data_IF_292776476664
#
_entry.id   IF_292776476664
#
_cell.length_a   1.000
_cell.length_b   1.000
_cell.length_c   1.000
_cell.angle_alpha   90.00
_cell.angle_beta   90.00
_cell.angle_gamma   90.00
#
_symmetry.space_group_name_H-M   'P 1'
#
loop_
_entity.id
_entity.type
_entity.pdbx_description
1 polymer ?
#
# COMPACT_ATOMS: atom_id res chain seq x y z
N UNK A 1 -27.20 10.67 8.53
CA UNK A 1 -25.87 10.20 9.58
C UNK A 1 -25.12 9.49 8.41
N UNK A 2 -23.80 9.25 9.01
CA UNK A 2 -22.94 8.63 7.69
C UNK A 2 -22.23 7.35 8.66
N UNK A 3 -21.84 6.54 7.85
CA UNK A 3 -21.02 5.14 8.43
C UNK A 3 -19.79 5.20 7.59
N UNK A 4 -18.32 5.10 7.64
CA UNK A 4 -17.72 4.97 7.41
C UNK A 4 -16.49 3.82 7.47
N UNK A 5 -16.32 3.17 6.12
CA UNK A 5 -15.46 2.13 6.57
C UNK A 5 -13.97 1.73 5.91
N UNK A 6 -13.19 1.96 6.42
CA UNK A 6 -11.59 2.17 5.70
C UNK A 6 -11.43 0.81 5.76
N UNK A 7 -11.07 -0.05 4.28
CA UNK A 7 -10.22 -0.99 4.35
C UNK A 7 -8.24 -0.96 4.08
N UNK A 8 -7.37 -1.35 4.66
CA UNK A 8 -6.25 -1.01 4.27
C UNK A 8 -6.53 -2.02 3.26
N UNK A 9 -5.09 -1.77 2.60
CA UNK A 9 -4.28 -2.86 0.98
C UNK A 9 -3.38 -4.11 2.08
N UNK A 10 -3.11 -4.62 1.38
CA UNK A 10 -2.23 -5.82 1.19
C UNK A 10 -1.28 -5.51 0.67
N UNK A 11 -0.23 -5.70 1.47
CA UNK A 11 1.30 -5.46 1.56
C UNK A 11 1.67 -5.45 -0.29
N UNK A 12 1.99 -4.31 -0.83
CA UNK A 12 2.44 -4.47 -2.23
C UNK A 12 3.40 -5.27 -2.45
N UNK A 13 3.99 -5.69 -1.61
CA UNK A 13 5.33 -6.46 -1.56
C UNK A 13 4.25 -8.24 -1.37
N UNK A 14 3.29 -8.03 -1.17
CA UNK A 14 1.90 -9.01 -1.31
C UNK A 14 1.55 -9.52 -2.08
N UNK A 15 2.11 -9.39 -3.25
CA UNK A 15 1.91 -9.84 -4.94
C UNK A 15 1.01 -11.16 -4.76
N UNK A 16 -0.48 -11.73 -4.97
CA UNK A 16 -0.70 -12.45 -5.78
C UNK A 16 -0.26 -12.64 -7.37
N UNK A 17 1.20 -13.26 -7.63
CA UNK A 17 1.50 -13.87 -8.55
C UNK A 17 2.75 -15.00 -8.57
N UNK A 18 2.27 -15.95 -8.90
CA UNK A 18 2.95 -17.23 -9.63
C UNK A 18 3.79 -16.70 -10.44
N UNK A 19 4.86 -15.99 -10.55
CA UNK A 19 6.18 -15.51 -11.62
C UNK A 19 6.92 -16.13 -11.02
N UNK A 20 7.81 -17.15 -10.78
CA UNK A 20 9.20 -16.99 -11.22
C UNK A 20 9.39 -16.52 -12.79
N UNK A 21 10.23 -15.80 -12.94
CA UNK A 21 10.80 -15.72 -13.86
C UNK A 21 11.44 -16.38 -14.99
N UNK A 22 10.98 -18.22 -15.01
CA UNK A 22 11.33 -19.11 -15.39
C UNK A 22 10.12 -19.98 -15.53
N UNK A 23 9.01 -19.20 -15.27
CA UNK A 23 7.67 -19.85 -15.40
C UNK A 23 7.12 -20.92 -14.46
N UNK A 24 7.98 -21.15 -13.56
CA UNK A 24 7.26 -22.27 -11.98
C UNK A 24 8.78 -23.10 -12.01
N UNK A 25 9.53 -23.10 -13.32
CA UNK A 25 10.48 -25.23 -13.24
C UNK A 25 11.17 -24.67 -12.28
N UNK A 26 11.97 -23.61 -11.60
CA UNK A 26 13.24 -23.68 -11.08
C UNK A 26 12.82 -23.03 -9.85
N UNK A 27 12.38 -23.55 -8.69
CA UNK A 27 11.97 -22.50 -7.53
C UNK A 27 13.47 -23.16 -6.78
N UNK A 28 14.16 -21.88 -6.56
CA UNK A 28 15.13 -22.31 -5.07
C UNK A 28 14.88 -22.36 -4.09
N UNK A 29 15.16 -23.51 -2.99
CA UNK A 29 15.00 -24.15 -1.91
C UNK A 29 14.35 -25.24 -2.38
N UNK A 30 13.51 -25.53 -3.17
CA UNK A 30 12.62 -26.81 -3.52
C UNK A 30 13.65 -28.69 -3.01
N UNK A 31 14.75 -28.20 -3.34
CA UNK A 31 15.90 -29.43 -2.75
C UNK A 31 16.27 -29.69 -1.51
N UNK A 32 16.11 -28.76 -0.79
CA UNK A 32 16.50 -28.67 0.64
C UNK A 32 15.74 -28.80 1.59
N UNK A 33 16.32 -30.13 2.84
CA UNK A 33 15.12 -30.09 4.01
C UNK A 33 15.04 -28.62 4.08
N UNK A 34 13.70 -29.23 5.18
CA UNK A 34 13.10 -27.78 5.18
C UNK A 34 13.86 -26.67 6.58
N UNK A 35 15.09 -27.28 7.19
CA UNK A 35 15.95 -26.83 7.81
C UNK A 35 16.71 -26.04 7.13
N UNK A 36 17.50 -26.40 5.67
CA UNK A 36 18.81 -25.59 5.63
C UNK A 36 18.33 -24.37 4.45
N UNK A 37 16.79 -24.49 3.82
CA UNK A 37 16.59 -22.99 4.10
C UNK A 37 16.04 -21.86 4.34
N UNK A 38 16.71 -21.89 6.13
CA UNK A 38 16.47 -20.97 6.85
C UNK A 38 17.86 -20.12 7.36
N UNK A 39 18.51 -20.75 7.26
CA UNK A 39 20.24 -19.88 7.26
C UNK A 39 20.65 -19.29 6.17
N UNK A 40 19.82 -18.94 4.81
CA UNK A 40 20.17 -17.96 4.40
C UNK A 40 19.50 -16.60 4.45
N UNK A 41 19.77 -15.84 5.45
CA UNK A 41 19.49 -14.37 5.96
C UNK A 41 19.65 -13.48 4.89
N UNK A 42 18.81 -12.72 4.42
CA UNK A 42 18.47 -11.66 3.75
C UNK A 42 17.73 -11.47 2.56
N UNK A 43 16.40 -11.25 2.33
CA UNK A 43 15.75 -10.67 1.34
C UNK A 43 14.58 -12.10 1.06
N UNK A 44 14.01 -12.74 2.17
CA UNK A 44 12.82 -13.24 1.66
C UNK A 44 11.16 -12.03 2.81
N UNK A 45 11.15 -11.88 1.41
CA UNK A 45 9.40 -11.20 2.09
C UNK A 45 8.35 -12.50 1.76
N UNK A 46 7.97 -13.30 2.85
CA UNK A 46 7.11 -14.53 2.85
C UNK A 46 6.01 -13.81 3.03
N UNK A 47 4.77 -13.94 2.92
CA UNK A 47 3.49 -13.57 3.20
C UNK A 47 2.67 -14.89 3.73
N UNK A 48 3.72 -15.24 5.04
CA UNK A 48 2.87 -16.56 5.77
C UNK A 48 2.61 -16.11 7.03
N UNK A 49 1.49 -16.61 7.78
CA UNK A 49 0.90 -16.34 9.10
C UNK A 49 1.54 -16.68 10.27
N UNK A 50 2.39 -15.94 10.54
CA UNK A 50 3.08 -16.13 12.24
C UNK A 50 4.53 -15.71 12.33
N UNK A 51 5.03 -15.13 11.67
CA UNK A 51 6.25 -14.66 12.21
C UNK A 51 6.04 -13.05 12.67
N UNK A 52 6.39 -12.53 13.52
CA UNK A 52 5.78 -10.90 13.72
C UNK A 52 7.03 -10.05 13.01
N UNK A 53 7.12 -8.97 11.57
CA UNK A 53 7.45 -8.42 11.67
C UNK A 53 6.84 -6.71 12.33
N UNK A 54 7.36 -6.57 13.90
CA UNK A 54 6.94 -5.43 13.97
C UNK A 54 7.16 -4.11 13.77
N UNK A 55 6.59 -3.58 11.93
CA UNK A 55 6.16 -2.31 11.61
C UNK A 55 5.01 -2.33 11.56
N UNK A 56 4.40 -2.69 13.14
CA UNK A 56 3.03 -2.04 13.02
C UNK A 56 2.48 0.00 13.20
N UNK A 57 2.27 0.19 12.13
CA UNK A 57 2.19 2.06 12.07
C UNK A 57 1.02 1.97 13.16
N UNK A 58 1.48 2.89 13.98
CA UNK A 58 0.56 3.63 15.22
C UNK A 58 -0.09 4.91 14.76
N UNK A 59 -1.19 5.23 14.81
CA UNK A 59 -1.30 6.52 14.48
C UNK A 59 -2.49 6.89 14.44
N UNK A 60 -2.92 7.98 14.39
CA UNK A 60 -4.73 8.41 14.14
C UNK A 60 -5.43 9.03 13.11
N UNK A 61 -6.34 8.54 12.06
CA UNK A 61 -6.51 8.86 10.83
C UNK A 61 -8.23 9.91 10.72
N UNK A 62 -7.66 10.82 10.16
CA UNK A 62 -8.56 11.66 10.02
C UNK A 62 -8.81 12.40 8.44
N UNK A 63 -10.23 12.41 8.60
CA UNK A 63 -10.90 11.83 7.06
C UNK A 63 -11.67 13.68 6.97
N UNK A 64 -11.82 14.41 5.94
CA UNK A 64 -12.83 15.44 5.65
C UNK A 64 -13.44 14.75 4.48
N UNK A 65 -14.90 14.99 4.28
CA UNK A 65 -15.77 14.82 3.15
C UNK A 65 -16.08 16.11 2.62
N UNK A 66 -15.97 16.23 1.26
CA UNK A 66 -16.41 17.26 0.33
C UNK A 66 -17.76 16.71 -0.54
N UNK A 67 -18.65 17.33 -0.26
CA UNK A 67 -19.86 17.07 -1.20
C UNK A 67 -20.40 18.57 -1.97
N UNK A 68 -21.57 18.07 -2.99
CA UNK A 68 -21.78 18.91 -3.93
C UNK A 68 -22.84 20.32 -3.38
N UNK A 69 -22.83 19.95 -1.64
CA UNK A 69 -23.70 21.03 -0.50
C UNK A 69 -22.96 21.67 0.25
N UNK A 70 -21.98 21.07 0.99
CA UNK A 70 -21.39 21.52 1.66
C UNK A 70 -19.49 20.41 2.30
N UNK A 71 -19.11 20.68 2.87
CA UNK A 71 -18.61 20.10 3.57
C UNK A 71 -18.26 19.61 4.58
N UNK A 72 -17.77 18.70 5.17
CA UNK A 72 -17.78 18.35 6.63
C UNK A 72 -16.39 18.80 7.75
N UNK A 73 -16.60 18.96 8.52
CA UNK A 73 -15.60 19.33 9.90
C UNK A 73 -14.34 18.03 9.41
N UNK A 74 -12.49 18.15 9.91
CA UNK A 74 -12.16 17.19 10.05
C UNK A 74 -12.80 16.24 10.77
N UNK A 75 -13.00 15.05 11.11
CA UNK A 75 -13.27 13.82 11.34
C UNK A 75 -11.98 12.86 12.15
N UNK A 76 -12.33 12.73 12.79
CA UNK A 76 -11.31 11.98 13.49
C UNK A 76 -11.72 9.97 13.33
N UNK A 77 -11.43 9.14 12.47
CA UNK A 77 -11.99 7.98 13.08
C UNK A 77 -12.18 7.27 13.77
N UNK A 78 -11.14 7.71 14.96
CA UNK A 78 -10.86 7.04 16.11
C UNK A 78 -10.56 7.55 17.41
N UNK A 79 -10.60 7.95 18.68
CA UNK A 79 -10.15 9.10 19.47
C UNK A 79 -8.73 8.17 19.96
N UNK A 80 -8.86 6.81 19.57
CA UNK A 80 -7.34 6.06 20.26
C UNK A 80 -7.18 6.04 19.08
N UNK A 81 -5.32 5.78 19.66
CA UNK A 81 -3.76 5.47 18.45
C UNK A 81 -4.33 4.00 17.80
N UNK A 82 -4.84 3.56 16.85
CA UNK A 82 -5.20 2.89 16.05
C UNK A 82 -3.73 2.00 15.53
N UNK A 83 -3.73 0.77 15.36
CA UNK A 83 -2.84 0.07 14.97
C UNK A 83 -3.09 -0.39 13.47
N UNK A 84 -2.34 0.01 12.58
CA UNK A 84 -2.23 -0.29 11.51
C UNK A 84 -1.91 -1.80 10.68
N UNK A 85 -2.19 -2.47 10.03
CA UNK A 85 -1.65 -3.37 8.95
C UNK A 85 -1.97 -3.82 8.24
N UNK A 86 -1.80 -4.66 7.15
CA UNK A 86 -2.40 -4.87 6.03
C UNK A 86 -4.09 -5.76 6.09
N UNK A 87 -4.52 -5.21 5.34
CA UNK A 87 -5.66 -6.08 5.07
C UNK A 87 -6.63 -5.46 6.48
N UNK A 88 -6.55 -4.69 7.31
CA UNK A 88 -7.10 -4.27 8.50
C UNK A 88 -8.01 -3.66 8.25
N UNK A 89 -9.25 -3.32 9.27
CA UNK A 89 -10.28 -2.91 9.16
C UNK A 89 -10.73 -1.47 9.94
N UNK A 90 -11.34 -0.36 9.63
CA UNK A 90 -11.14 0.90 10.68
C UNK A 90 -13.02 1.15 10.38
N UNK A 91 -13.76 1.06 11.16
CA UNK A 91 -15.35 1.34 11.22
C UNK A 91 -15.43 2.49 11.88
N UNK A 92 -16.10 3.65 12.01
CA UNK A 92 -16.87 4.56 12.84
C UNK A 92 -18.18 5.11 12.03
N UNK A 93 -19.18 6.29 12.98
CA UNK A 93 -20.14 6.56 12.84
C UNK A 93 -19.82 7.95 12.56
N UNK A 94 -20.14 8.87 12.18
CA UNK A 94 -20.34 10.45 11.70
C UNK A 94 -21.71 10.76 11.42
N UNK A 95 -22.35 11.89 12.59
CA UNK A 95 -23.35 13.24 12.10
C UNK A 95 -22.59 13.86 11.34
N UNK A 96 -23.26 14.47 10.16
CA UNK A 96 -23.28 15.17 9.61
C UNK A 96 -24.08 15.96 8.29
N UNK A 97 -23.97 17.57 8.76
CA UNK A 97 -25.08 18.21 7.46
C UNK A 97 -25.21 17.52 6.16
N UNK A 98 -26.03 17.83 5.68
CA UNK A 98 -26.78 17.30 4.50
C UNK A 98 -25.80 17.74 3.23
N UNK A 99 -24.40 16.78 3.08
CA UNK A 99 -23.96 16.85 1.94
C UNK A 99 -23.98 17.31 0.35
N UNK A 100 -24.98 16.22 0.48
CA UNK A 100 -25.58 15.84 -1.46
C UNK A 100 -24.30 15.24 -1.71
N UNK A 101 -24.48 15.14 -2.65
CA UNK A 101 -23.34 13.80 -3.45
C UNK A 101 -21.82 13.64 -3.15
N UNK A 102 -21.72 13.00 -2.07
CA UNK A 102 -19.93 13.44 -2.41
C UNK A 102 -19.17 13.18 -3.63
N UNK A 103 -18.24 14.02 -3.42
CA UNK A 103 -17.09 14.31 -4.48
C UNK A 103 -16.09 13.72 -4.46
N UNK A 104 -15.17 13.99 -3.34
CA UNK A 104 -14.44 13.37 -3.03
C UNK A 104 -13.51 13.50 -1.20
N UNK A 105 -12.97 13.14 -0.65
CA UNK A 105 -12.42 12.61 0.66
C UNK A 105 -11.12 13.42 0.99
N UNK A 106 -10.69 14.36 2.16
CA UNK A 106 -9.23 14.15 2.04
C UNK A 106 -8.87 13.18 3.47
N UNK A 107 -7.57 12.33 3.52
CA UNK A 107 -7.34 11.78 4.33
C UNK A 107 -5.84 12.71 4.89
N UNK A 108 -5.72 12.57 6.16
CA UNK A 108 -4.04 13.22 6.53
C UNK A 108 -4.20 11.54 7.92
N UNK A 109 -2.75 10.94 7.88
CA UNK A 109 -2.20 10.30 9.00
C UNK A 109 -1.53 10.69 9.71
N UNK A 110 -1.53 10.42 11.23
CA UNK A 110 -0.70 11.27 12.17
C UNK A 110 -0.01 9.82 12.82
N UNK A 111 0.87 9.52 12.25
CA UNK A 111 2.09 8.46 12.89
C UNK A 111 2.87 9.06 14.35
N UNK A 112 2.34 8.00 15.11
CA UNK A 112 2.91 7.73 16.76
C UNK A 112 4.55 8.07 16.77
N UNK A 113 5.71 7.80 15.38
CA UNK A 113 6.03 7.36 15.22
C UNK A 113 7.27 8.45 15.39
N UNK A 114 8.34 8.61 16.77
CA UNK A 114 9.26 9.82 16.64
C UNK A 114 10.19 9.51 15.12
N UNK A 115 10.08 10.29 14.47
CA UNK A 115 10.31 10.95 13.03
C UNK A 115 12.36 11.19 13.06
N UNK A 116 12.40 11.82 14.68
CA UNK A 116 13.85 12.58 14.76
C UNK A 116 14.53 11.73 15.60
N UNK A 117 14.24 10.52 16.18
CA UNK A 117 15.18 9.77 16.98
C UNK A 117 16.36 9.26 17.09
N UNK A 118 17.26 10.02 16.48
CA UNK A 118 19.24 9.56 16.38
C UNK A 118 19.33 8.13 16.64
N UNK A 119 18.69 7.37 17.67
CA UNK A 119 18.97 5.80 17.46
C UNK A 119 18.36 4.97 16.95
N UNK A 120 17.65 5.17 16.00
CA UNK A 120 16.86 4.43 15.14
C UNK A 120 16.42 4.79 13.84
N UNK A 121 17.76 5.74 13.15
CA UNK A 121 18.03 6.36 11.83
C UNK A 121 16.88 5.88 10.85
N UNK A 122 15.56 5.98 11.55
CA UNK A 122 14.39 6.71 10.24
C UNK A 122 14.45 7.75 9.86
N UNK A 123 15.52 8.38 9.19
CA UNK A 123 15.75 9.32 8.19
C UNK A 123 15.57 8.75 6.46
N UNK A 124 15.64 7.39 6.55
CA UNK A 124 15.78 6.45 5.41
C UNK A 124 14.44 5.88 5.45
N UNK A 125 13.59 5.70 6.19
CA UNK A 125 12.33 4.98 6.02
C UNK A 125 11.06 6.00 6.89
N UNK A 126 10.76 6.32 5.95
CA UNK A 126 9.39 7.15 6.59
C UNK A 126 8.13 6.18 6.78
N UNK A 127 7.96 6.19 7.79
CA UNK A 127 6.56 4.86 7.73
C UNK A 127 5.61 5.65 7.04
N UNK A 128 4.50 4.28 6.34
CA UNK A 128 3.70 4.67 5.63
C UNK A 128 2.45 3.45 5.52
N UNK A 129 1.39 4.28 5.18
CA UNK A 129 0.18 3.29 5.32
C UNK A 129 -0.87 3.12 4.51
N UNK A 130 -1.03 2.00 3.62
CA UNK A 130 -1.98 1.95 2.01
C UNK A 130 -3.50 1.99 2.45
N UNK A 131 -4.15 3.02 2.00
CA UNK A 131 -5.94 2.46 1.99
C UNK A 131 -6.40 1.74 0.91
N UNK A 132 -6.87 0.95 0.62
CA UNK A 132 -7.17 -0.16 -0.30
C UNK A 132 -8.82 0.55 -1.03
N UNK A 133 -9.67 0.75 -0.39
CA UNK A 133 -10.95 1.68 -0.21
C UNK A 133 -11.15 2.20 1.13
N UNK A 134 -11.91 3.49 1.12
CA UNK A 134 -13.28 3.88 2.09
C UNK A 134 -14.76 3.73 1.21
N UNK A 135 -15.45 3.27 2.22
CA UNK A 135 -16.89 2.82 1.95
C UNK A 135 -17.66 3.57 2.93
N UNK A 136 -18.43 5.24 1.91
CA UNK A 136 -18.94 5.90 2.62
C UNK A 136 -20.32 5.32 2.55
N UNK A 137 -21.04 5.17 3.57
CA UNK A 137 -22.44 4.64 3.46
C UNK A 137 -23.57 5.10 4.25
N UNK A 138 -24.70 5.95 3.14
CA UNK A 138 -25.93 7.10 4.00
C UNK A 138 -26.60 6.24 4.45
N UNK A 139 -26.95 5.80 6.05
CA UNK A 139 -27.53 5.30 6.41
C UNK A 139 -28.69 5.19 6.81
N UNK A 140 -29.93 6.63 6.22
CA UNK A 140 -30.67 6.82 5.99
C UNK A 140 -31.66 6.06 4.92
N UNK A 141 -30.60 6.23 3.42
CA UNK A 141 -30.94 6.18 2.38
C UNK A 141 -30.68 4.45 1.71
N UNK A 142 -29.36 3.96 2.17
CA UNK A 142 -28.70 3.25 2.04
C UNK A 142 -27.83 3.24 1.00
N UNK A 143 -27.95 4.34 0.26
CA UNK A 143 -26.40 4.47 -0.90
C UNK A 143 -25.17 4.79 0.08
N UNK A 144 -24.55 4.22 -1.20
CA UNK A 144 -22.97 3.91 -0.84
C UNK A 144 -22.18 4.41 -1.77
N UNK A 145 -20.87 5.07 -1.59
CA UNK A 145 -20.05 5.79 -2.52
C UNK A 145 -18.44 5.24 -1.61
N UNK A 146 -17.94 4.68 -3.28
CA UNK A 146 -16.80 4.23 -2.70
C UNK A 146 -15.54 4.86 -3.34
N UNK A 147 -14.55 4.87 -2.56
CA UNK A 147 -13.55 5.43 -2.86
C UNK A 147 -12.14 4.96 -2.59
N UNK A 148 -11.79 4.95 -4.10
CA UNK A 148 -10.29 3.93 -4.27
C UNK A 148 -9.17 4.85 -3.84
N UNK A 149 -8.22 4.05 -2.96
CA UNK A 149 -6.87 4.49 -2.60
C UNK A 149 -5.50 4.57 -3.81
N UNK A 150 -5.64 3.44 -5.01
CA UNK A 150 -4.61 3.36 -6.09
C UNK A 150 -3.37 2.99 -5.48
N UNK A 151 -3.10 1.73 -4.10
CA UNK A 151 -2.06 1.39 -4.38
C UNK A 151 -1.30 2.88 -3.51
N UNK A 152 -1.80 4.00 -3.28
CA UNK A 152 -0.87 5.16 -3.06
C UNK A 152 -0.99 5.17 -1.71
N UNK A 153 0.87 5.71 -1.40
CA UNK A 153 1.21 5.57 0.38
C UNK A 153 0.59 6.86 1.42
N UNK A 154 0.02 6.49 2.04
CA UNK A 154 -0.33 7.99 3.26
C UNK A 154 0.78 7.96 3.76
N UNK A 155 1.64 9.31 3.47
CA UNK A 155 2.55 9.81 4.41
C UNK A 155 2.30 10.58 5.36
N UNK A 156 2.94 10.26 6.83
CA UNK A 156 2.53 11.33 8.09
C UNK A 156 2.02 12.57 7.19
N UNK A 157 1.25 13.40 8.32
CA UNK A 157 0.96 14.79 7.82
C UNK A 157 0.79 15.45 6.70
N UNK A 158 1.27 14.19 5.45
CA UNK A 158 0.38 14.62 4.33
C UNK A 158 -0.81 14.30 3.73
N UNK A 159 -1.54 15.35 3.36
CA UNK A 159 -2.77 15.36 2.85
C UNK A 159 -3.51 14.45 1.28
N UNK A 160 -3.88 13.56 1.48
CA UNK A 160 -4.60 12.97 0.36
C UNK A 160 -5.89 12.61 -0.40
N UNK A 161 -5.81 13.35 -1.19
CA UNK A 161 -7.21 13.28 -1.81
C UNK A 161 -7.75 12.55 -2.54
N UNK A 162 -8.79 11.51 -2.15
CA UNK A 162 -9.81 11.01 -3.15
C UNK A 162 -10.71 10.90 -3.59
N UNK A 163 -11.23 10.67 -5.01
CA UNK A 163 -12.48 11.18 -5.55
C UNK A 163 -12.87 10.58 -5.92
N UNK A 164 -14.16 10.62 -6.34
CA UNK A 164 -15.05 9.46 -5.92
C UNK A 164 -15.42 8.97 -7.46
N UNK A 165 -15.19 9.53 -8.50
CA UNK A 165 -15.03 8.97 -9.72
C UNK A 165 -13.61 8.17 -9.96
N UNK A 166 -13.09 7.84 -8.99
CA UNK A 166 -11.66 7.16 -9.25
C UNK A 166 -12.09 5.03 -9.10
N UNK A 167 -11.67 4.71 -10.38
CA UNK A 167 -11.77 3.51 -10.24
C UNK A 167 -10.67 2.65 -9.21
N UNK A 168 -11.16 0.89 -8.48
CA UNK A 168 -10.07 0.24 -8.03
C UNK A 168 -9.31 -0.50 -8.63
N UNK A 169 -10.26 -0.56 -10.27
CA UNK A 169 -9.03 -1.77 -10.64
C UNK A 169 -7.89 -1.19 -10.62
N UNK A 170 -6.81 -1.73 -10.90
CA UNK A 170 -5.02 -1.36 -10.60
C UNK A 170 -5.41 -1.72 -11.93
N UNK A 171 -4.39 -0.56 -12.77
CA UNK A 171 -4.13 -0.33 -14.01
C UNK A 171 -3.51 -1.85 -14.74
N UNK A 172 -3.60 -2.44 -15.72
CA UNK A 172 -2.85 -3.30 -16.13
C UNK A 172 -1.25 -3.15 -16.03
N UNK A 173 -0.52 -3.63 -15.16
CA UNK A 173 1.11 -3.87 -15.70
C UNK A 173 1.63 -3.04 -17.02
N UNK A 174 2.15 -1.86 -17.09
CA UNK A 174 2.71 -2.00 -18.43
C UNK A 174 3.22 -2.67 -19.33
N UNK A 175 2.64 -3.05 -20.20
CA UNK A 175 3.11 -4.27 -21.16
C UNK A 175 4.64 -4.05 -21.52
N UNK A 176 5.64 -4.43 -20.97
CA UNK A 176 6.92 -3.85 -21.19
C UNK A 176 7.05 -4.97 -22.21
N UNK A 177 6.78 -4.58 -23.83
CA UNK A 177 7.31 -4.94 -25.13
C UNK A 177 8.14 -5.97 -25.09
N UNK A 178 8.40 -6.66 -25.26
CA UNK A 178 9.47 -7.60 -25.41
C UNK A 178 10.52 -7.65 -25.98
N UNK A 179 10.32 -6.67 -27.07
CA UNK A 179 11.48 -5.84 -27.83
C UNK A 179 12.14 -5.26 -27.51
N UNK A 180 12.17 -4.69 -25.82
CA UNK A 180 13.17 -3.86 -25.50
C UNK A 180 13.76 -4.89 -24.78
N UNK A 181 13.40 -6.16 -23.95
CA UNK A 181 14.04 -6.82 -23.46
C UNK A 181 15.19 -7.54 -24.34
N UNK A 182 14.99 -7.71 -25.43
CA UNK A 182 16.11 -8.51 -26.40
C UNK A 182 17.20 -6.90 -26.52
N UNK A 183 16.92 -6.06 -26.71
CA UNK A 183 17.65 -4.74 -27.08
C UNK A 183 18.67 -4.71 -26.01
N UNK A 184 18.14 -4.57 -24.85
CA UNK A 184 19.19 -4.65 -23.65
C UNK A 184 20.11 -5.25 -23.48
N UNK A 185 19.60 -6.89 -23.96
CA UNK A 185 20.06 -7.67 -23.54
C UNK A 185 21.13 -8.06 -24.69
N UNK A 186 20.86 -7.39 -25.60
CA UNK A 186 22.63 -7.24 -26.45
C UNK A 186 23.36 -6.31 -26.38
N UNK A 187 23.02 -5.41 -25.64
CA UNK A 187 23.64 -4.10 -24.85
C UNK A 187 24.80 -4.40 -23.74
N UNK A 188 23.74 -5.76 -22.87
CA UNK A 188 25.10 -5.87 -22.03
C UNK A 188 25.86 -7.20 -22.76
N UNK A 189 25.39 -8.16 -23.72
CA UNK A 189 26.46 -9.08 -24.03
C UNK A 189 27.66 -8.54 -24.51
N UNK A 190 27.50 -7.23 -25.12
CA UNK A 190 29.00 -6.94 -25.69
C UNK A 190 29.99 -5.56 -25.04
N UNK A 191 29.47 -5.62 -23.93
CA UNK A 191 30.43 -5.25 -22.74
C UNK A 191 31.37 -5.65 -22.20
N UNK A 192 31.04 -7.86 -22.69
CA UNK A 192 32.01 -8.36 -21.78
C UNK A 192 32.95 -9.66 -23.07
N UNK A 193 33.19 -8.96 -23.62
CA UNK A 193 34.03 -9.87 -24.51
C UNK A 193 35.96 -9.51 -23.87
N UNK A 194 36.42 -10.33 -23.27
CA UNK A 194 38.02 -10.11 -22.98
C UNK A 194 38.58 -9.72 -23.93
N UNK A 195 39.49 -8.37 -24.02
CA UNK A 195 40.35 -8.67 -24.79
C UNK A 195 41.49 -9.42 -24.86
N UNK A 196 42.41 -10.13 -25.73
CA UNK A 196 43.30 -11.23 -24.93
C UNK A 196 44.27 -9.91 -25.66
N UNK A 197 45.30 -9.87 -25.04
CA UNK A 197 46.81 -9.27 -25.14
C UNK A 197 47.45 -10.33 -26.28
N UNK A 198 48.12 -10.66 -26.92
CA UNK A 198 48.98 -11.43 -27.56
C UNK A 198 50.38 -10.86 -27.13
N UNK A 199 50.99 -11.49 -26.40
CA UNK A 199 52.69 -11.58 -26.27
C UNK A 199 53.19 -13.05 -26.65
#
# INVERSE_FOLDING_TARGET
>A
MLFLRFRFGDDPDCGHVDFYPNGGKRQPGCNQNVVGAIEKEGDLAVCEEGRTIHTTEKGRLFVRLTGTKAQSPVLEAKKEYVQFFPGSTVEFLVSTTQMGRLLRLDLEWRSTASLLNPLTWRLFNVPQIHVRDVIVTHLETGERVVFCGRDEALIPHKIKTIFANQSCVRPPAPFMDEKKKKQDLDVMSSRHKPRFFSD
#
